data_IF_545981740299
#
_entry.id   IF_545981740299
#
_cell.length_a   1.000
_cell.length_b   1.000
_cell.length_c   1.000
_cell.angle_alpha   90.00
_cell.angle_beta   90.00
_cell.angle_gamma   90.00
#
_symmetry.space_group_name_H-M   'P 1'
#
loop_
_entity.id
_entity.type
_entity.pdbx_description
1 polymer ?
#
# COMPACT_ATOMS: atom_id res chain seq x y z
N UNK A 1 59.87 82.97 -16.76
CA UNK A 1 58.78 83.35 -15.74
C UNK A 1 57.95 82.95 -15.08
N UNK A 2 57.69 81.83 -14.55
CA UNK A 2 56.36 81.33 -13.84
C UNK A 2 55.00 81.59 -14.05
N UNK A 3 54.29 80.77 -14.77
CA UNK A 3 53.17 79.36 -13.43
C UNK A 3 52.95 78.60 -13.81
N UNK A 4 52.81 77.22 -13.10
CA UNK A 4 51.57 76.26 -12.68
C UNK A 4 50.82 75.99 -13.45
N UNK A 5 51.08 74.29 -14.20
CA UNK A 5 50.97 73.19 -12.88
C UNK A 5 50.37 72.70 -11.93
N UNK A 6 49.42 72.50 -12.26
CA UNK A 6 49.09 70.80 -11.19
C UNK A 6 47.67 71.10 -11.09
N UNK A 7 46.76 70.25 -12.05
CA UNK A 7 45.33 69.73 -11.77
C UNK A 7 45.03 68.64 -12.33
N UNK A 8 44.36 67.35 -11.48
CA UNK A 8 44.10 65.99 -11.96
C UNK A 8 45.75 64.62 -11.93
N UNK A 9 45.43 64.55 -10.84
CA UNK A 9 45.79 63.23 -9.84
C UNK A 9 45.23 62.87 -8.24
N UNK A 10 44.65 62.51 -8.22
CA UNK A 10 43.85 61.62 -7.07
C UNK A 10 42.34 61.58 -7.48
N UNK A 11 42.17 60.25 -8.25
CA UNK A 11 40.47 59.74 -8.34
C UNK A 11 41.15 58.16 -8.01
N UNK A 12 41.01 57.70 -5.92
CA UNK A 12 40.76 57.09 -5.65
C UNK A 12 39.71 55.93 -5.95
N UNK A 13 39.98 55.00 -6.97
CA UNK A 13 39.32 53.85 -6.76
C UNK A 13 39.01 53.18 -5.80
N UNK A 14 37.87 53.43 -4.81
CA UNK A 14 37.12 52.60 -4.37
C UNK A 14 36.17 51.72 -4.48
N UNK A 15 36.82 50.25 -4.54
CA UNK A 15 35.49 49.37 -5.21
C UNK A 15 34.82 49.63 -4.27
N UNK A 16 33.13 50.03 -4.73
CA UNK A 16 32.09 49.99 -3.74
C UNK A 16 31.81 48.18 -3.73
N UNK A 17 31.76 47.66 -2.44
CA UNK A 17 31.82 46.43 -2.31
C UNK A 17 29.67 46.14 -2.38
N UNK A 18 29.40 45.45 -3.55
CA UNK A 18 28.27 45.25 -3.83
C UNK A 18 27.93 44.52 -2.28
N UNK A 19 27.10 44.79 -1.44
CA UNK A 19 26.62 43.56 -0.37
C UNK A 19 26.49 42.68 -1.19
N UNK A 20 26.99 41.74 -0.66
CA UNK A 20 27.13 39.93 -0.65
C UNK A 20 25.56 40.02 -1.08
N UNK A 21 25.07 39.40 -1.63
CA UNK A 21 23.40 38.66 -1.72
C UNK A 21 23.73 37.51 -0.24
N UNK A 22 22.25 37.89 0.45
CA UNK A 22 22.11 36.73 1.09
C UNK A 22 22.86 35.18 1.08
N UNK A 23 23.53 34.93 1.53
CA UNK A 23 23.46 33.15 1.33
C UNK A 23 21.95 32.79 1.44
N UNK A 24 21.04 32.08 0.38
CA UNK A 24 20.07 31.28 0.68
C UNK A 24 20.87 30.37 1.84
N UNK A 25 20.44 30.27 2.82
CA UNK A 25 20.87 28.82 3.35
C UNK A 25 19.65 27.80 2.96
N UNK A 26 20.59 26.95 1.85
CA UNK A 26 19.83 26.17 1.16
C UNK A 26 19.96 24.94 2.65
N UNK A 27 18.44 24.65 2.52
CA UNK A 27 17.80 23.93 3.67
C UNK A 27 18.33 22.54 3.30
N UNK A 28 19.05 21.77 3.36
CA UNK A 28 19.43 19.91 2.70
C UNK A 28 18.95 19.56 3.93
N UNK A 29 17.43 19.17 3.20
CA UNK A 29 16.73 18.07 4.01
C UNK A 29 17.16 16.84 3.90
N UNK A 30 17.19 15.95 5.30
CA UNK A 30 17.79 15.22 5.17
C UNK A 30 16.78 13.88 5.67
N UNK A 31 17.18 12.45 5.61
CA UNK A 31 16.26 11.28 5.35
C UNK A 31 15.80 11.46 6.85
N UNK A 32 16.84 11.89 7.76
CA UNK A 32 16.21 12.00 9.11
C UNK A 32 15.17 12.89 9.44
N UNK A 33 15.53 14.13 8.76
CA UNK A 33 14.56 15.53 8.85
C UNK A 33 13.08 14.89 8.23
N UNK A 34 12.79 14.39 7.58
CA UNK A 34 11.67 13.48 6.89
C UNK A 34 10.75 12.22 7.60
N UNK A 35 11.97 11.42 8.42
CA UNK A 35 11.41 9.99 8.92
C UNK A 35 10.88 11.03 10.33
N UNK A 36 11.53 12.23 10.98
CA UNK A 36 10.84 13.12 12.20
C UNK A 36 9.60 13.89 11.73
N UNK A 37 9.56 14.09 10.66
CA UNK A 37 8.55 14.47 10.01
C UNK A 37 7.18 13.77 9.97
N UNK A 38 7.07 12.57 9.59
CA UNK A 38 6.39 11.31 9.37
C UNK A 38 5.78 10.59 10.79
N UNK A 39 6.70 11.30 11.85
CA UNK A 39 6.61 10.15 13.18
C UNK A 39 5.84 11.83 13.82
N UNK A 40 5.43 12.81 13.38
CA UNK A 40 4.68 13.51 14.02
C UNK A 40 3.08 13.57 13.13
N UNK A 41 3.51 13.02 11.93
CA UNK A 41 1.88 12.69 11.49
C UNK A 41 0.75 12.64 12.05
N UNK A 42 0.95 11.23 13.30
CA UNK A 42 -0.05 10.83 13.91
C UNK A 42 -0.69 11.69 15.05
N UNK A 43 -0.23 12.75 15.14
CA UNK A 43 -0.62 13.74 16.29
C UNK A 43 -1.33 15.00 15.35
N UNK A 44 -1.08 15.56 13.94
CA UNK A 44 -1.32 16.82 13.05
C UNK A 44 -2.83 16.14 12.57
N UNK A 45 -2.70 14.86 12.14
CA UNK A 45 -3.57 14.39 11.72
C UNK A 45 -4.97 13.97 11.78
N UNK A 46 -6.10 13.83 11.71
CA UNK A 46 -7.68 13.62 12.54
C UNK A 46 -7.35 12.24 12.26
N UNK A 47 -6.93 11.14 12.52
CA UNK A 47 -6.44 10.30 12.34
C UNK A 47 -7.75 9.11 13.14
N UNK A 48 -7.78 9.89 13.96
CA UNK A 48 -9.11 9.34 15.12
C UNK A 48 -10.53 9.44 14.51
N UNK A 49 -10.39 10.39 13.88
CA UNK A 49 -11.97 10.82 13.36
C UNK A 49 -11.59 10.21 11.98
N UNK A 50 -10.66 10.28 11.06
CA UNK A 50 -11.28 9.50 10.10
C UNK A 50 -11.61 8.18 10.33
N UNK A 51 -10.83 7.31 11.40
CA UNK A 51 -11.09 6.10 11.59
C UNK A 51 -12.68 5.69 12.39
N UNK A 52 -12.98 6.87 12.84
CA UNK A 52 -14.09 7.13 13.41
C UNK A 52 -15.26 6.87 11.67
N UNK A 53 -15.07 7.95 11.36
CA UNK A 53 -15.92 8.00 9.70
C UNK A 53 -15.84 6.81 9.19
N UNK A 54 -14.62 5.97 9.32
CA UNK A 54 -14.94 4.35 8.72
C UNK A 54 -15.49 3.78 10.00
N UNK A 55 -15.91 3.94 10.45
CA UNK A 55 -17.10 2.66 11.39
C UNK A 55 -16.08 2.06 12.57
N UNK A 56 -14.73 2.50 12.99
CA UNK A 56 -14.06 1.68 13.81
C UNK A 56 -14.72 2.58 15.52
N UNK A 57 -14.77 1.46 15.73
CA UNK A 57 -15.53 2.06 17.06
C UNK A 57 -14.91 1.19 18.49
N UNK A 58 -14.82 1.73 20.16
CA UNK A 58 -14.35 1.17 20.91
C UNK A 58 -12.85 0.45 21.16
N UNK A 59 -12.39 -0.90 21.33
CA UNK A 59 -11.14 -1.20 21.32
C UNK A 59 -10.96 -1.22 19.67
N UNK A 60 -11.72 -1.45 18.25
CA UNK A 60 -11.20 -1.37 17.47
C UNK A 60 -10.82 -0.08 16.58
N UNK A 61 -11.22 1.13 17.69
CA UNK A 61 -10.83 2.23 16.93
C UNK A 61 -9.56 2.48 17.67
N UNK A 62 -8.99 1.78 18.78
CA UNK A 62 -7.98 1.76 19.66
C UNK A 62 -6.60 1.68 18.72
N UNK A 63 -6.96 0.27 18.09
CA UNK A 63 -6.59 -0.83 17.14
C UNK A 63 -5.75 -0.21 16.15
N UNK A 64 -6.67 0.62 15.28
CA UNK A 64 -6.78 1.16 14.34
C UNK A 64 -5.78 2.43 14.14
N UNK A 65 -6.35 3.51 15.25
CA UNK A 65 -5.51 4.82 15.61
C UNK A 65 -3.77 4.03 15.70
N UNK A 66 -3.79 3.25 16.54
CA UNK A 66 -2.62 2.68 17.02
C UNK A 66 -1.35 1.64 15.54
N UNK A 67 -2.05 1.39 15.01
CA UNK A 67 -1.79 0.63 13.74
C UNK A 67 -1.06 1.72 12.79
N UNK A 68 -2.24 2.82 12.45
CA UNK A 68 -1.81 4.16 11.89
C UNK A 68 -0.79 4.73 12.19
N UNK A 69 -0.52 4.64 13.49
CA UNK A 69 0.46 5.22 13.83
C UNK A 69 2.03 4.61 14.06
N UNK A 70 1.48 3.41 14.44
CA UNK A 70 2.98 2.01 14.03
C UNK A 70 3.68 2.41 12.70
N UNK A 71 2.53 2.80 11.54
CA UNK A 71 3.24 2.72 10.48
C UNK A 71 4.62 3.57 10.11
N UNK A 72 3.83 5.39 10.48
CA UNK A 72 4.97 6.40 10.47
C UNK A 72 5.78 6.49 11.64
N UNK A 73 5.65 5.78 12.56
CA UNK A 73 6.87 5.88 13.81
C UNK A 73 7.88 4.99 13.99
N UNK A 74 7.56 3.49 13.23
CA UNK A 74 8.30 2.70 12.44
C UNK A 74 9.91 2.75 12.01
N UNK A 75 10.91 2.43 12.25
CA UNK A 75 12.09 3.40 11.24
C UNK A 75 12.73 2.36 10.51
N UNK A 76 12.13 1.25 10.53
CA UNK A 76 12.13 0.61 8.82
C UNK A 76 11.36 1.10 7.94
N UNK A 77 10.22 1.03 8.35
CA UNK A 77 8.92 1.46 7.29
C UNK A 77 9.47 3.12 6.68
N UNK A 78 9.41 3.79 8.19
CA UNK A 78 9.27 5.34 7.53
C UNK A 78 10.69 5.40 7.78
N UNK A 79 11.50 5.06 7.47
CA UNK A 79 12.64 4.95 6.76
C UNK A 79 12.91 4.76 4.95
N UNK A 80 12.42 3.67 4.64
CA UNK A 80 11.75 3.51 3.58
C UNK A 80 11.27 4.03 2.39
N UNK A 81 10.02 4.42 3.42
CA UNK A 81 9.61 6.36 2.91
C UNK A 81 9.82 6.98 2.70
N UNK A 82 10.96 8.04 3.55
CA UNK A 82 12.02 8.70 3.50
C UNK A 82 12.52 8.76 2.03
N UNK A 83 12.91 7.51 1.87
CA UNK A 83 14.16 7.04 0.63
C UNK A 83 12.92 7.60 -0.26
N UNK A 84 12.18 6.99 -0.75
CA UNK A 84 11.05 7.24 -1.26
C UNK A 84 10.51 8.73 -1.80
N UNK A 85 10.18 9.50 -0.49
CA UNK A 85 10.01 10.80 -0.48
C UNK A 85 11.12 11.92 -1.62
N UNK A 86 12.59 11.63 -1.33
CA UNK A 86 13.42 11.82 -1.72
C UNK A 86 13.91 11.49 -3.11
N UNK A 87 13.69 10.69 -3.11
CA UNK A 87 13.60 10.07 -4.87
C UNK A 87 12.71 10.69 -6.04
N UNK A 88 11.52 10.82 -5.39
CA UNK A 88 10.54 11.66 -5.94
C UNK A 88 10.94 13.16 -5.85
N UNK A 89 11.41 13.82 -4.81
CA UNK A 89 11.98 15.15 -4.86
C UNK A 89 12.92 15.65 -5.87
N UNK A 90 14.22 14.43 -5.77
CA UNK A 90 15.19 14.45 -6.97
C UNK A 90 14.60 13.85 -8.78
N UNK A 91 14.10 13.17 -8.92
CA UNK A 91 13.15 13.05 -10.29
C UNK A 91 12.06 13.41 -10.27
N UNK A 92 11.81 14.30 -10.37
CA UNK A 92 10.01 15.04 -10.71
C UNK A 92 9.80 14.40 -12.19
N UNK A 93 8.90 13.75 -11.98
CA UNK A 93 8.35 13.03 -13.23
C UNK A 93 7.89 11.67 -13.17
N UNK A 94 8.69 10.98 -11.75
CA UNK A 94 8.26 9.42 -12.03
C UNK A 94 7.08 9.19 -11.91
N UNK A 95 6.08 8.71 -12.06
CA UNK A 95 4.80 7.99 -11.79
C UNK A 95 4.75 7.62 -9.91
N UNK A 96 3.48 8.66 -9.53
CA UNK A 96 3.83 8.09 -8.27
C UNK A 96 3.43 6.63 -7.75
N UNK A 97 3.46 6.57 -6.79
CA UNK A 97 2.55 5.22 -6.52
C UNK A 97 1.17 5.17 -6.00
N UNK A 98 -0.01 4.66 -6.75
CA UNK A 98 -1.36 4.88 -6.64
C UNK A 98 -2.12 4.47 -5.66
N UNK A 99 -1.02 3.33 -5.12
CA UNK A 99 -1.41 2.73 -3.79
C UNK A 99 -1.62 3.31 -2.39
N UNK A 100 -0.63 4.50 -2.60
CA UNK A 100 -0.09 5.15 -1.48
C UNK A 100 1.37 4.67 -0.92
N UNK A 101 2.00 4.82 0.35
CA UNK A 101 3.12 4.43 0.88
C UNK A 101 3.55 3.15 1.64
N UNK A 102 2.76 2.91 2.11
CA UNK A 102 2.05 1.56 3.26
C UNK A 102 1.92 0.72 2.46
N UNK A 103 0.83 0.36 1.85
CA UNK A 103 0.37 -0.97 1.10
C UNK A 103 0.96 -1.46 0.11
N UNK A 104 1.43 -0.82 -0.88
CA UNK A 104 3.10 -1.64 -1.82
C UNK A 104 3.90 -2.17 -0.95
N UNK A 105 4.57 -1.79 0.38
CA UNK A 105 5.18 -2.55 1.32
C UNK A 105 4.76 -3.88 1.99
N UNK A 106 3.22 -3.82 2.37
CA UNK A 106 2.54 -4.89 2.71
C UNK A 106 2.75 -6.25 1.80
N UNK A 107 2.30 -5.67 0.68
CA UNK A 107 2.28 -6.76 -0.55
C UNK A 107 3.52 -7.41 -1.17
N UNK A 108 4.45 -6.25 -0.83
CA UNK A 108 5.60 -6.91 -1.21
C UNK A 108 6.54 -8.14 0.04
N UNK A 109 6.07 -7.30 1.30
CA UNK A 109 6.33 -8.33 2.52
C UNK A 109 5.51 -9.59 2.49
N UNK A 110 4.25 -9.99 2.00
CA UNK A 110 3.35 -11.05 2.47
C UNK A 110 4.04 -12.03 2.23
N UNK A 111 4.44 -12.19 0.81
CA UNK A 111 5.08 -13.56 0.62
C UNK A 111 6.13 -14.00 1.33
N UNK A 112 7.12 -13.17 2.21
CA UNK A 112 7.69 -13.70 3.18
C UNK A 112 7.55 -14.39 4.19
N UNK A 113 6.36 -14.00 4.38
CA UNK A 113 5.90 -14.27 5.80
C UNK A 113 5.43 -15.67 5.84
N UNK A 114 5.65 -16.98 7.27
CA UNK A 114 5.50 -17.95 7.72
C UNK A 114 4.08 -18.81 6.96
N UNK A 115 3.99 -19.72 6.60
CA UNK A 115 2.58 -19.87 5.93
C UNK A 115 1.04 -19.56 6.21
N UNK A 116 1.42 -19.90 7.49
CA UNK A 116 0.49 -19.93 8.67
C UNK A 116 -0.46 -18.80 8.93
N UNK A 117 0.45 -17.40 8.97
CA UNK A 117 -0.12 -16.24 8.88
C UNK A 117 -0.83 -15.57 7.75
N UNK A 118 0.16 -16.34 6.69
CA UNK A 118 -0.23 -15.72 5.32
C UNK A 118 -1.73 -16.47 5.35
N UNK A 119 -1.65 -17.42 5.31
CA UNK A 119 -3.10 -18.35 5.23
C UNK A 119 -4.34 -17.05 6.19
N UNK A 120 -3.71 -16.92 7.86
CA UNK A 120 -4.43 -16.51 8.30
C UNK A 120 -5.20 -15.00 7.84
N UNK A 121 -4.08 -14.15 7.34
CA UNK A 121 -4.12 -12.76 6.64
C UNK A 121 -5.45 -13.24 5.67
N UNK A 122 -5.43 -13.96 4.57
CA UNK A 122 -6.12 -14.46 3.38
C UNK A 122 -7.88 -15.09 3.55
N UNK A 123 -7.73 -15.45 4.84
CA UNK A 123 -9.08 -15.72 5.45
C UNK A 123 -9.88 -14.82 6.18
N UNK A 124 -8.93 -13.61 6.38
CA UNK A 124 -9.60 -12.51 7.22
C UNK A 124 -10.06 -11.61 6.00
N UNK A 125 -9.16 -11.93 4.96
CA UNK A 125 -9.92 -11.08 3.38
C UNK A 125 -10.72 -11.59 2.94
N UNK A 126 -11.17 -13.00 2.91
CA UNK A 126 -11.56 -13.63 2.15
C UNK A 126 -13.15 -13.41 3.18
N UNK A 127 -13.37 -13.24 4.79
CA UNK A 127 -14.39 -13.34 5.33
C UNK A 127 -15.04 -11.70 4.81
N UNK A 128 -14.04 -10.27 4.26
CA UNK A 128 -14.18 -9.01 4.50
C UNK A 128 -14.94 -9.19 2.99
N UNK A 129 -14.74 -9.90 2.05
CA UNK A 129 -15.12 -10.23 0.59
C UNK A 129 -16.61 -10.22 1.02
N UNK A 130 -16.55 -11.96 1.29
CA UNK A 130 -17.81 -12.44 1.66
C UNK A 130 -18.49 -11.50 2.67
N UNK A 131 -18.09 -10.45 2.92
CA UNK A 131 -19.36 -9.80 4.13
C UNK A 131 -19.67 -8.33 3.35
N UNK A 132 -19.09 -8.16 2.43
CA UNK A 132 -19.49 -7.07 1.68
C UNK A 132 -20.60 -6.72 0.48
N UNK A 133 -21.00 -6.23 0.36
CA UNK A 133 -22.64 -5.90 -0.59
C UNK A 133 -21.89 -6.25 -2.05
N UNK A 134 -22.89 -7.25 -2.82
CA UNK A 134 -22.63 -7.57 -4.08
C UNK A 134 -22.30 -6.65 -5.02
N UNK A 135 -22.87 -5.33 -5.19
CA UNK A 135 -22.13 -4.22 -6.13
C UNK A 135 -21.22 -4.00 -5.55
N UNK A 136 -20.40 -3.71 -4.15
CA UNK A 136 -18.87 -3.32 -3.79
C UNK A 136 -18.38 -4.38 -3.90
N UNK A 137 -18.58 -5.83 -3.86
CA UNK A 137 -17.61 -6.68 -3.98
C UNK A 137 -17.26 -7.04 -5.22
N UNK A 138 -18.34 -6.95 -6.58
CA UNK A 138 -18.17 -7.41 -8.04
C UNK A 138 -17.14 -5.86 -8.21
N UNK A 139 -17.31 -4.72 -8.07
CA UNK A 139 -16.64 -3.26 -8.38
C UNK A 139 -15.12 -3.48 -7.73
N UNK A 140 -14.79 -4.11 -6.61
CA UNK A 140 -13.69 -4.25 -6.17
C UNK A 140 -12.76 -5.16 -7.19
N UNK A 141 -13.82 -6.55 -7.36
CA UNK A 141 -12.81 -7.67 -8.07
C UNK A 141 -12.94 -7.32 -9.56
N UNK A 142 -13.24 -6.41 -10.12
CA UNK A 142 -13.32 -5.90 -11.33
C UNK A 142 -12.56 -5.13 -11.65
N UNK A 143 -11.97 -4.24 -10.28
CA UNK A 143 -11.14 -3.38 -10.44
C UNK A 143 -11.60 -2.07 -10.80
N UNK A 144 -12.96 -1.85 -10.60
CA UNK A 144 -13.72 -0.45 -10.72
C UNK A 144 -13.25 0.57 -9.67
N UNK A 145 -12.92 0.47 -8.74
CA UNK A 145 -12.99 1.30 -7.57
C UNK A 145 -11.35 2.51 -7.74
N UNK A 146 -11.54 3.53 -7.36
CA UNK A 146 -10.59 3.89 -6.88
C UNK A 146 -9.50 3.30 -6.02
N UNK A 147 -8.51 3.26 -5.62
CA UNK A 147 -7.53 3.15 -4.47
C UNK A 147 -8.23 3.54 -3.51
N UNK A 148 -8.47 4.85 -3.34
CA UNK A 148 -9.10 5.11 -2.17
C UNK A 148 -10.06 4.63 -1.80
N UNK A 149 -11.42 4.20 -2.99
CA UNK A 149 -12.46 3.82 -2.75
C UNK A 149 -12.30 2.31 -2.32
N UNK A 150 -11.41 1.89 -3.06
CA UNK A 150 -11.47 0.11 -2.21
C UNK A 150 -10.59 0.13 -0.93
N UNK A 151 -9.83 0.94 -0.80
CA UNK A 151 -9.08 1.00 1.18
C UNK A 151 -10.66 1.91 1.87
N UNK A 152 -11.43 2.11 1.41
CA UNK A 152 -12.53 2.84 2.37
C UNK A 152 -13.47 1.68 2.54
N UNK A 153 -13.76 1.03 1.99
CA UNK A 153 -14.37 -0.16 1.56
C UNK A 153 -13.75 -1.21 2.11
N UNK A 154 -12.67 -1.79 2.67
CA UNK A 154 -12.15 -3.04 3.44
C UNK A 154 -11.67 -2.40 4.63
N UNK A 155 -11.26 -1.02 4.94
CA UNK A 155 -11.61 -0.66 6.41
C UNK A 155 -12.19 -0.63 7.05
N UNK A 156 -13.93 -0.20 6.10
CA UNK A 156 -15.02 0.09 6.80
C UNK A 156 -15.46 -1.84 7.17
N UNK A 157 -14.91 -3.02 6.32
CA UNK A 157 -14.83 -4.59 6.71
C UNK A 157 -14.30 -4.10 8.10
N UNK A 158 -12.73 -4.35 7.92
CA UNK A 158 -12.17 -4.36 8.94
C UNK A 158 -12.58 -3.53 10.42
N UNK A 159 -13.27 -3.14 10.38
CA UNK A 159 -14.02 -2.04 11.10
C UNK A 159 -14.80 -3.29 12.26
N UNK A 160 -15.33 -4.16 11.51
CA UNK A 160 -16.14 -5.28 11.90
C UNK A 160 -16.12 -6.59 12.63
N UNK A 161 -14.70 -6.51 12.53
CA UNK A 161 -13.99 -7.39 12.80
C UNK A 161 -14.49 -7.72 14.31
N UNK A 162 -13.93 -8.54 14.78
CA UNK A 162 -13.83 -8.55 16.72
C UNK A 162 -12.22 -8.43 17.01
N UNK A 163 -12.10 -7.73 18.08
CA UNK A 163 -10.70 -7.26 18.39
C UNK A 163 -9.72 -7.74 18.13
N UNK A 164 -9.64 -9.22 18.64
CA UNK A 164 -8.55 -10.21 18.66
C UNK A 164 -8.21 -10.72 17.20
N UNK A 165 -9.34 -10.96 16.00
CA UNK A 165 -8.69 -10.61 15.09
C UNK A 165 -8.60 -9.52 13.69
N UNK A 166 -9.29 -8.18 14.16
CA UNK A 166 -8.23 -7.12 13.94
C UNK A 166 -6.86 -6.97 14.70
N UNK A 167 -6.40 -7.02 15.33
CA UNK A 167 -5.11 -6.79 16.50
C UNK A 167 -4.36 -7.77 15.42
N UNK A 168 -4.69 -9.39 15.56
CA UNK A 168 -4.16 -10.56 14.61
C UNK A 168 -3.75 -10.05 12.80
N UNK A 169 -4.73 -9.76 12.37
CA UNK A 169 -4.55 -8.66 11.07
C UNK A 169 -3.59 -7.91 10.96
N UNK A 170 -3.52 -6.70 12.06
CA UNK A 170 -3.02 -5.43 11.84
C UNK A 170 -1.35 -5.69 12.17
N UNK A 171 -1.03 -7.01 13.30
CA UNK A 171 0.53 -7.19 13.60
C UNK A 171 1.26 -7.63 12.29
N UNK A 172 0.06 -8.73 11.84
CA UNK A 172 1.07 -9.40 10.33
C UNK A 172 0.99 -8.53 9.14
N UNK A 173 -0.14 -7.39 8.97
CA UNK A 173 0.46 -6.15 7.66
C UNK A 173 1.51 -5.27 8.70
N UNK A 174 2.03 -4.80 9.86
CA UNK A 174 3.09 -4.49 9.85
C UNK A 174 3.88 -4.91 10.00
N UNK A 175 4.23 -6.59 10.39
CA UNK A 175 5.02 -7.30 10.06
C UNK A 175 5.97 -7.27 8.45
N UNK A 176 4.50 -7.71 7.88
CA UNK A 176 4.69 -7.92 6.03
C UNK A 176 5.40 -5.91 5.81
N UNK A 177 4.76 -4.80 6.12
CA UNK A 177 5.41 -3.87 5.49
C UNK A 177 6.95 -3.63 6.24
N UNK A 178 7.32 -4.21 7.27
CA UNK A 178 8.74 -4.35 7.19
C UNK A 178 9.57 -5.21 6.69
N UNK A 179 9.11 -6.50 6.09
CA UNK A 179 9.47 -7.09 5.39
C UNK A 179 10.11 -6.46 3.56
N UNK A 180 8.95 -6.15 3.54
CA UNK A 180 8.24 -5.42 2.08
C UNK A 180 9.76 -4.27 2.04
N UNK A 181 9.92 -3.63 3.31
CA UNK A 181 10.71 -1.97 3.35
C UNK A 181 12.35 -2.08 2.73
N UNK A 182 12.60 -4.07 3.21
CA UNK A 182 13.95 -4.05 3.36
C UNK A 182 14.13 -5.08 2.34
N UNK A 183 12.98 -5.78 1.55
CA UNK A 183 13.36 -7.02 0.44
C UNK A 183 12.42 -7.17 -0.62
N UNK A 184 12.66 -7.51 -1.77
CA UNK A 184 12.51 -7.44 -2.83
C UNK A 184 11.14 -8.57 -2.97
N UNK A 185 10.05 -8.16 -3.57
CA UNK A 185 8.59 -9.00 -3.23
C UNK A 185 8.74 -10.40 -3.88
N UNK A 186 8.81 -11.56 -3.36
CA UNK A 186 8.69 -13.09 -3.56
C UNK A 186 8.10 -13.00 -4.90
N UNK A 187 9.11 -14.05 -5.87
CA UNK A 187 8.52 -14.27 -7.15
C UNK A 187 8.91 -15.54 -7.38
N UNK A 188 7.90 -16.35 -7.82
CA UNK A 188 7.51 -17.53 -8.39
C UNK A 188 8.26 -17.96 -9.93
N UNK A 189 8.56 -19.38 -9.69
CA UNK A 189 9.11 -19.46 -10.71
C UNK A 189 8.30 -20.22 -11.56
N UNK A 190 8.33 -20.12 -13.13
CA UNK A 190 7.62 -20.83 -13.71
C UNK A 190 6.70 -22.52 -13.84
N UNK A 191 7.93 -22.97 -13.48
CA UNK A 191 6.92 -24.26 -12.42
C UNK A 191 6.34 -24.17 -11.29
N UNK A 192 6.70 -23.45 -10.38
CA UNK A 192 5.39 -22.86 -9.07
C UNK A 192 4.35 -21.88 -9.85
N UNK A 193 4.50 -20.99 -10.41
CA UNK A 193 3.39 -20.92 -11.14
C UNK A 193 2.07 -21.68 -12.30
N UNK A 194 2.89 -22.60 -12.55
CA UNK A 194 1.74 -23.59 -13.48
C UNK A 194 1.13 -24.45 -13.09
N UNK A 195 2.06 -24.95 -11.45
CA UNK A 195 1.21 -25.70 -10.64
C UNK A 195 0.14 -24.94 -9.75
N UNK A 196 0.51 -23.82 -9.32
CA UNK A 196 -0.57 -22.91 -8.79
C UNK A 196 -1.91 -22.86 -9.86
N UNK A 197 -1.87 -22.30 -11.09
CA UNK A 197 -2.77 -22.63 -11.82
C UNK A 197 -3.59 -23.37 -12.20
N UNK A 198 -3.13 -24.59 -12.50
CA UNK A 198 -3.36 -26.09 -12.44
C UNK A 198 -3.84 -26.76 -11.43
N UNK A 199 -3.81 -26.07 -9.89
CA UNK A 199 -4.60 -26.28 -8.60
C UNK A 199 -5.91 -25.50 -8.61
N UNK A 200 -5.14 -24.29 -8.99
CA UNK A 200 -6.47 -23.36 -9.19
C UNK A 200 -7.53 -23.14 -9.88
N UNK A 201 -7.06 -23.81 -11.24
CA UNK A 201 -8.20 -24.27 -12.37
C UNK A 201 -8.97 -25.97 -12.11
N UNK A 202 -8.45 -26.61 -11.14
CA UNK A 202 -9.07 -28.01 -10.49
C UNK A 202 -10.49 -27.40 -9.58
N UNK A 203 -10.21 -26.83 -8.67
CA UNK A 203 -10.62 -26.09 -7.63
C UNK A 203 -11.99 -25.37 -8.02
N UNK A 204 -11.72 -24.54 -9.09
CA UNK A 204 -12.42 -23.35 -9.69
C UNK A 204 -13.57 -24.11 -10.48
N UNK A 205 -12.76 -25.32 -11.22
CA UNK A 205 -13.89 -26.22 -11.84
C UNK A 205 -15.24 -26.82 -10.97
N UNK A 206 -14.50 -27.48 -9.91
CA UNK A 206 -15.67 -28.06 -9.14
C UNK A 206 -16.15 -26.97 -8.17
N UNK A 207 -16.10 -25.56 -7.74
CA UNK A 207 -16.71 -24.76 -6.93
C UNK A 207 -17.70 -24.32 -8.22
N UNK A 208 -17.39 -23.98 -9.08
CA UNK A 208 -18.15 -23.40 -10.20
C UNK A 208 -19.46 -24.38 -10.46
N UNK A 209 -18.86 -25.67 -10.99
CA UNK A 209 -20.03 -26.81 -11.26
C UNK A 209 -21.36 -26.44 -9.99
N UNK A 210 -20.86 -26.34 -8.45
CA UNK A 210 -21.75 -26.63 -7.23
C UNK A 210 -22.63 -25.12 -7.33
N UNK A 211 -22.44 -23.99 -8.46
CA UNK A 211 -23.07 -23.08 -7.98
C UNK A 211 -24.10 -23.12 -8.82
N UNK A 212 -25.38 -22.16 -8.95
CA UNK A 212 -26.77 -22.48 -9.76
C UNK A 212 -27.35 -21.98 -10.93
N UNK A 213 -25.70 -21.98 -11.49
CA UNK A 213 -25.92 -21.36 -13.03
C UNK A 213 -24.60 -21.26 -13.41
N UNK A 214 -23.68 -22.55 -13.58
CA UNK A 214 -22.46 -22.73 -13.58
C UNK A 214 -22.07 -22.19 -15.11
N UNK A 215 -22.24 -22.28 -16.12
CA UNK A 215 -22.27 -21.69 -17.63
C UNK A 215 -22.29 -20.16 -17.66
N UNK A 216 -22.83 -19.51 -16.53
CA UNK A 216 -23.13 -17.81 -16.65
C UNK A 216 -21.72 -17.37 -16.19
N UNK A 217 -21.40 -18.32 -14.69
CA UNK A 217 -19.86 -17.64 -14.57
C UNK A 217 -18.60 -18.61 -15.22
N UNK A 218 -18.80 -19.46 -15.67
CA UNK A 218 -17.92 -19.66 -17.21
C UNK A 218 -17.64 -18.40 -17.93
N UNK A 219 -19.08 -18.25 -18.17
CA UNK A 219 -18.84 -17.07 -19.79
C UNK A 219 -18.16 -15.67 -18.82
N UNK A 220 -18.81 -15.39 -18.04
CA UNK A 220 -17.81 -14.12 -16.79
C UNK A 220 -16.71 -14.29 -17.01
N UNK A 221 -15.79 -15.30 -16.54
CA UNK A 221 -14.47 -15.91 -16.27
C UNK A 221 -13.98 -15.46 -17.12
N UNK A 222 -14.65 -15.59 -18.70
CA UNK A 222 -13.63 -14.95 -19.96
C UNK A 222 -13.68 -13.97 -20.02
N UNK A 223 -14.36 -13.02 -19.61
CA UNK A 223 -14.44 -11.51 -19.75
C UNK A 223 -15.06 -10.69 -18.38
N UNK A 224 -14.12 -11.00 -17.15
CA UNK A 224 -14.30 -10.26 -16.44
C UNK A 224 -14.66 -9.37 -15.93
N UNK A 225 -14.44 -8.30 -16.39
CA UNK A 225 -14.06 -6.33 -17.06
C UNK A 225 -15.55 -6.76 -17.23
N UNK A 226 -16.37 -7.25 -18.27
CA UNK A 226 -17.65 -6.84 -18.91
C UNK A 226 -19.00 -7.72 -17.93
N UNK A 227 -18.61 -8.81 -17.27
CA UNK A 227 -19.37 -9.18 -15.99
C UNK A 227 -20.28 -8.24 -15.21
N UNK A 228 -21.54 -8.47 -14.96
CA UNK A 228 -22.07 -7.94 -13.85
C UNK A 228 -21.42 -7.87 -12.38
N UNK A 229 -21.79 -7.01 -11.24
CA UNK A 229 -21.17 -6.71 -10.24
C UNK A 229 -21.90 -8.46 -9.62
N UNK A 230 -22.79 -8.71 -9.51
CA UNK A 230 -23.08 -10.16 -9.06
C UNK A 230 -22.11 -11.02 -9.71
N UNK A 231 -21.82 -11.56 -10.57
CA UNK A 231 -21.16 -11.99 -10.99
C UNK A 231 -20.09 -12.04 -10.58
N UNK A 232 -19.41 -10.99 -11.25
CA UNK A 232 -17.88 -10.66 -10.78
C UNK A 232 -17.40 -10.90 -9.20
N UNK A 233 -18.59 -10.72 -8.29
CA UNK A 233 -18.62 -10.90 -6.59
C UNK A 233 -18.69 -12.40 -6.14
N UNK A 234 -19.47 -13.19 -7.36
CA UNK A 234 -19.50 -14.45 -7.37
C UNK A 234 -18.06 -15.18 -7.40
N UNK A 235 -17.46 -14.44 -8.75
CA UNK A 235 -15.89 -15.53 -9.20
C UNK A 235 -14.74 -14.96 -8.24
N UNK A 236 -15.02 -13.54 -7.45
CA UNK A 236 -13.89 -13.42 -6.52
C UNK A 236 -14.07 -14.51 -5.47
N UNK A 237 -15.67 -14.37 -4.44
CA UNK A 237 -15.52 -15.18 -3.20
C UNK A 237 -15.15 -16.96 -4.18
N UNK A 238 -15.35 -17.42 -5.32
CA UNK A 238 -15.17 -18.53 -5.87
C UNK A 238 -13.19 -18.74 -5.50
N UNK A 239 -12.82 -17.91 -6.04
CA UNK A 239 -11.24 -17.81 -6.41
C UNK A 239 -10.60 -18.10 -4.82
N UNK A 240 -11.15 -17.42 -3.53
CA UNK A 240 -10.57 -16.99 -2.47
C UNK A 240 -10.86 -18.61 -2.09
N UNK A 241 -12.00 -18.81 -2.41
CA UNK A 241 -12.69 -20.39 -1.48
C UNK A 241 -11.74 -21.44 -2.47
N UNK A 242 -11.13 -21.26 -3.99
CA UNK A 242 -9.97 -22.44 -4.10
C UNK A 242 -8.70 -21.92 -3.58
N UNK A 243 -8.63 -21.22 -3.34
CA UNK A 243 -6.99 -20.89 -2.81
C UNK A 243 -6.95 -21.73 -1.44
N UNK A 244 -8.24 -21.30 -0.72
CA UNK A 244 -8.19 -21.74 0.75
C UNK A 244 -8.30 -23.30 1.00
N UNK A 245 -8.23 -23.89 -0.58
CA UNK A 245 -9.08 -25.34 -0.48
C UNK A 245 -7.59 -26.27 -0.93
N UNK A 246 -7.04 -25.60 -1.63
CA UNK A 246 -5.45 -26.27 -2.12
C UNK A 246 -4.56 -26.28 -0.69
N UNK A 247 -3.58 -27.54 -0.61
CA UNK A 247 -2.92 -27.79 0.26
C UNK A 247 -1.58 -27.40 0.63
N UNK A 248 -0.46 -27.86 1.39
CA UNK A 248 0.69 -27.71 1.12
C UNK A 248 1.32 -27.13 0.97
N UNK A 249 2.21 -27.19 -0.01
CA UNK A 249 3.61 -26.34 -0.71
C UNK A 249 2.53 -25.42 -2.06
N UNK A 250 1.24 -26.20 -2.62
CA UNK A 250 0.65 -25.42 -3.66
C UNK A 250 -0.27 -24.07 -2.87
N UNK A 251 -0.83 -24.73 -1.88
CA UNK A 251 -1.48 -23.57 -1.23
C UNK A 251 -0.58 -22.65 -0.60
N UNK A 252 0.34 -22.43 -0.21
CA UNK A 252 1.30 -21.66 0.01
C UNK A 252 1.78 -20.70 -1.22
N UNK A 253 2.23 -21.88 -2.35
CA UNK A 253 2.77 -20.95 -3.58
C UNK A 253 1.68 -20.04 -4.22
N UNK A 254 -0.02 -20.57 -4.43
CA UNK A 254 -0.99 -19.52 -4.25
C UNK A 254 -1.38 -18.37 -3.79
N UNK A 255 -1.01 -18.57 -2.41
CA UNK A 255 -1.28 -17.46 -0.94
C UNK A 255 -0.28 -16.29 -1.64
N UNK A 256 1.28 -16.90 -1.98
CA UNK A 256 2.01 -15.71 -2.40
C UNK A 256 1.40 -15.41 -3.96
N UNK A 257 1.17 -15.80 -4.54
CA UNK A 257 0.93 -15.52 -5.68
C UNK A 257 -0.37 -14.14 -5.66
N UNK A 258 -1.31 -14.36 -4.28
CA UNK A 258 -2.27 -13.28 -4.38
C UNK A 258 -1.50 -12.07 -3.93
N UNK A 259 -0.70 -12.11 -3.50
CA UNK A 259 0.00 -11.02 -3.14
C UNK A 259 0.88 -10.43 -4.17
N UNK A 260 0.70 -11.02 -5.36
CA UNK A 260 1.93 -10.71 -6.55
C UNK A 260 1.16 -9.16 -6.91
N UNK A 261 2.54 -7.95 -7.04
CA UNK A 261 2.20 -6.76 -7.30
C UNK A 261 1.43 -6.86 -9.52
#
# INVERSE_FOLDING_TARGET
MRLIIALCLCLTLLPAAAPAAPEEDIVVVTKQDIMALLAQIPDIAPVREDMRALGFRGENLELAVAQNRAFYTDPVIAGHIAEQVMMAYANPGQPGQAQGLIWPLIDRGLGHLPTRKLRYYYEVESTMIHALPVAQCGRIIRNDLSAEAHSDAMSRMAARLNAPALKEYYAIQLRAARLGANRRAVRLSRAQFDRVRAGLDAQMDVLVAGTPRPESIIEAMRDLRRADDRRACVIGRLMYDAVMRLEGQVQRDALIFMSAP
#
